data_IF_129782332852
#
_entry.id   IF_129782332852
#
_cell.length_a   1.000
_cell.length_b   1.000
_cell.length_c   1.000
_cell.angle_alpha   90.00
_cell.angle_beta   90.00
_cell.angle_gamma   90.00
#
_symmetry.space_group_name_H-M   'P 1'
#
loop_
_entity.id
_entity.type
_entity.pdbx_description
1 polymer ?
#
# COMPACT_ATOMS: atom_id res chain seq x y z
N UNK A 1 -0.19 -22.46 12.06
CA UNK A 1 -0.70 -21.36 11.39
C UNK A 1 0.66 -21.71 10.82
N UNK A 2 0.12 -21.99 8.81
CA UNK A 2 1.15 -21.76 7.96
C UNK A 2 1.05 -19.84 7.54
N UNK A 3 2.07 -19.10 7.82
CA UNK A 3 2.73 -18.23 7.22
C UNK A 3 2.55 -17.82 6.13
N UNK A 4 1.61 -17.44 5.50
CA UNK A 4 2.25 -16.72 4.01
C UNK A 4 3.22 -15.81 4.23
N UNK A 5 4.29 -15.90 3.40
CA UNK A 5 5.88 -15.69 3.37
C UNK A 5 5.76 -14.93 1.94
N UNK A 6 6.75 -13.56 1.89
CA UNK A 6 7.40 -13.37 0.36
C UNK A 6 8.48 -14.12 0.65
N UNK A 7 9.26 -14.33 -0.68
CA UNK A 7 10.28 -14.90 -0.55
C UNK A 7 11.13 -13.33 -0.64
N UNK A 8 12.13 -13.82 -1.15
CA UNK A 8 13.18 -12.29 -1.32
C UNK A 8 13.05 -11.71 -2.67
N UNK A 9 12.41 -13.03 -3.96
CA UNK A 9 12.91 -12.62 -5.33
C UNK A 9 11.26 -12.11 -5.43
N UNK A 10 9.98 -12.14 -4.88
CA UNK A 10 8.70 -11.53 -4.58
C UNK A 10 9.02 -10.15 -3.42
N UNK A 11 10.02 -9.81 -2.98
CA UNK A 11 9.84 -8.61 -1.98
C UNK A 11 10.44 -8.24 -3.29
N UNK A 12 11.52 -8.52 -3.92
CA UNK A 12 12.17 -7.20 -5.14
C UNK A 12 11.17 -7.50 -5.87
N UNK A 13 10.57 -7.93 -6.78
CA UNK A 13 9.61 -8.01 -7.65
C UNK A 13 8.28 -7.02 -6.91
N UNK A 14 8.36 -6.46 -5.83
CA UNK A 14 7.39 -5.72 -5.41
C UNK A 14 7.72 -4.63 -5.35
N UNK A 15 8.53 -4.58 -4.96
CA UNK A 15 9.60 -2.90 -5.00
C UNK A 15 9.86 -2.49 -6.25
N UNK A 16 10.51 -3.55 -6.99
CA UNK A 16 10.86 -3.03 -8.32
C UNK A 16 9.64 -2.48 -9.24
N UNK A 17 8.10 -3.27 -9.20
CA UNK A 17 6.78 -2.35 -8.87
C UNK A 17 6.58 -1.61 -8.81
N UNK A 18 6.78 -1.13 -7.60
CA UNK A 18 6.59 0.37 -6.79
C UNK A 18 7.38 1.23 -7.83
N UNK A 19 8.73 1.36 -7.39
CA UNK A 19 9.57 2.19 -8.05
C UNK A 19 8.80 2.36 -9.66
N UNK A 20 8.62 1.19 -10.64
CA UNK A 20 7.84 1.36 -11.87
C UNK A 20 7.15 2.39 -12.05
N UNK A 21 5.80 1.86 -10.99
CA UNK A 21 4.89 3.04 -10.77
C UNK A 21 5.52 4.75 -10.24
N UNK A 22 5.96 4.68 -8.96
CA UNK A 22 6.70 5.75 -8.99
C UNK A 22 7.27 6.76 -9.96
N UNK A 23 7.86 6.13 -10.88
CA UNK A 23 8.64 6.97 -11.79
C UNK A 23 7.81 7.39 -13.04
N UNK A 24 6.29 6.85 -12.70
CA UNK A 24 5.83 7.49 -13.76
C UNK A 24 4.36 8.72 -13.25
N UNK A 25 4.82 8.70 -11.96
CA UNK A 25 3.33 9.42 -11.10
C UNK A 25 4.36 10.16 -9.71
N UNK A 26 3.46 11.45 -9.22
CA UNK A 26 4.27 12.23 -8.13
C UNK A 26 3.83 11.16 -6.91
N UNK A 27 2.92 10.29 -6.85
CA UNK A 27 2.53 9.40 -5.73
C UNK A 27 3.58 8.81 -5.16
N UNK A 28 3.41 8.80 -3.56
CA UNK A 28 4.33 8.10 -3.22
C UNK A 28 3.73 6.54 -2.19
N UNK A 29 4.20 5.53 -2.56
CA UNK A 29 3.47 3.93 -2.05
C UNK A 29 3.91 3.69 -1.07
N UNK A 30 3.63 3.18 -0.11
CA UNK A 30 3.99 2.11 1.12
C UNK A 30 3.42 1.08 1.19
N UNK A 31 4.06 0.01 1.61
CA UNK A 31 3.23 -1.68 1.63
C UNK A 31 4.35 -1.84 3.18
N UNK A 32 2.86 -2.50 3.97
CA UNK A 32 3.30 -2.24 5.59
C UNK A 32 2.45 -3.89 5.77
N UNK A 33 3.44 -4.94 5.98
CA UNK A 33 3.15 -6.45 6.36
C UNK A 33 3.17 -6.71 7.60
N UNK A 34 2.22 -7.03 8.42
CA UNK A 34 2.42 -7.68 10.18
C UNK A 34 1.46 -9.16 10.00
N UNK A 35 2.77 -9.92 10.44
CA UNK A 35 2.10 -11.18 11.51
C UNK A 35 1.00 -10.82 12.14
N UNK A 36 0.90 -10.19 12.76
CA UNK A 36 -0.19 -9.91 14.01
C UNK A 36 0.05 -8.24 14.72
N UNK A 37 -1.24 -8.42 15.33
CA UNK A 37 -1.19 -6.66 15.54
C UNK A 37 0.07 -6.99 16.62
N UNK A 38 0.64 -5.62 16.56
CA UNK A 38 1.25 -5.56 17.64
C UNK A 38 0.96 -5.42 19.54
N UNK A 39 1.82 -5.11 20.21
CA UNK A 39 1.38 -5.15 21.88
C UNK A 39 0.64 -4.40 21.86
N UNK A 40 0.71 -2.80 21.87
CA UNK A 40 -0.21 -1.64 21.89
C UNK A 40 -1.05 -1.50 20.70
N UNK A 41 -1.68 -2.65 19.62
CA UNK A 41 -2.18 -2.33 18.77
C UNK A 41 -3.10 -3.37 18.82
N UNK A 42 -3.79 -4.48 20.16
CA UNK A 42 -4.42 -5.32 20.07
C UNK A 42 -5.79 -5.21 20.13
N UNK A 43 -6.38 -3.74 20.68
CA UNK A 43 -7.96 -2.86 20.16
C UNK A 43 -8.04 -2.30 19.39
N UNK A 44 -6.86 -1.96 18.57
CA UNK A 44 -7.03 -1.09 18.12
C UNK A 44 -7.54 -1.87 16.35
N UNK A 45 -8.40 -1.44 15.81
CA UNK A 45 -8.85 -2.04 14.25
C UNK A 45 -8.19 -1.78 13.31
N UNK A 46 -7.72 -2.72 11.82
CA UNK A 46 -7.01 -2.67 11.02
C UNK A 46 -7.00 -1.28 10.53
N UNK A 47 -7.69 -0.34 10.54
CA UNK A 47 -7.73 0.98 9.93
C UNK A 47 -7.31 1.86 10.85
N UNK A 48 -7.50 1.95 11.93
CA UNK A 48 -6.61 2.85 13.33
C UNK A 48 -5.48 2.36 12.75
N UNK A 49 -4.77 1.40 12.60
CA UNK A 49 -3.15 1.07 12.76
C UNK A 49 -2.81 1.53 11.41
N UNK A 50 -3.53 1.27 10.92
CA UNK A 50 -3.30 2.02 9.07
C UNK A 50 -2.96 3.52 9.46
N UNK A 51 -3.45 3.94 10.20
CA UNK A 51 -3.83 5.91 10.20
C UNK A 51 -2.56 6.13 10.83
N UNK A 52 -2.56 5.58 11.75
CA UNK A 52 -1.18 5.46 12.83
C UNK A 52 0.13 5.76 11.91
N UNK A 53 0.41 4.12 11.09
CA UNK A 53 1.60 4.22 10.53
C UNK A 53 1.79 4.94 8.83
N UNK A 54 0.67 5.97 8.93
CA UNK A 54 0.74 6.47 7.91
C UNK A 54 1.13 7.75 8.03
N UNK A 55 0.88 8.27 9.40
CA UNK A 55 1.59 9.76 9.94
C UNK A 55 2.86 9.00 10.53
N UNK A 56 3.12 7.69 11.22
CA UNK A 56 4.68 7.42 11.58
C UNK A 56 5.62 7.15 10.17
N UNK A 57 5.24 6.50 8.99
CA UNK A 57 6.12 6.89 7.74
C UNK A 57 6.08 8.04 7.02
N UNK A 58 5.46 9.16 7.39
CA UNK A 58 5.57 10.28 7.20
C UNK A 58 4.52 10.28 5.75
N UNK A 59 4.05 9.27 5.61
CA UNK A 59 3.24 10.08 4.10
C UNK A 59 2.50 11.23 4.05
N UNK A 60 2.06 11.47 4.97
CA UNK A 60 1.60 13.03 5.08
C UNK A 60 1.92 14.04 4.42
N UNK A 61 3.85 13.91 4.57
CA UNK A 61 4.35 15.26 4.23
C UNK A 61 4.89 15.16 2.98
N UNK A 62 4.17 14.44 1.91
CA UNK A 62 4.14 14.67 0.58
C UNK A 62 3.71 15.58 0.27
N UNK A 63 4.10 16.30 -1.02
CA UNK A 63 4.44 17.76 -1.35
C UNK A 63 2.36 18.07 -1.71
N UNK A 64 1.95 17.34 -2.51
CA UNK A 64 0.53 17.09 -2.87
C UNK A 64 -0.45 16.63 -2.36
N UNK A 65 0.12 15.68 -0.81
CA UNK A 65 -0.71 14.76 0.37
C UNK A 65 -1.22 13.31 -1.37
N UNK A 66 -0.48 13.22 -1.21
CA UNK A 66 -0.28 11.77 -2.09
C UNK A 66 0.41 10.71 -1.83
N UNK A 67 0.48 10.43 -0.63
CA UNK A 67 0.78 9.34 0.16
C UNK A 67 -0.34 8.24 -0.40
N UNK A 68 0.13 7.13 -0.31
CA UNK A 68 -0.66 5.74 -0.45
C UNK A 68 -0.35 4.60 0.57
N UNK A 69 -1.10 4.12 1.61
CA UNK A 69 -0.52 2.94 2.29
C UNK A 69 -1.35 1.87 2.27
N UNK A 70 -0.33 0.64 1.80
CA UNK A 70 -1.39 -0.92 1.66
C UNK A 70 -0.86 -1.25 3.16
N UNK A 71 -1.82 -1.56 4.37
CA UNK A 71 -1.10 -2.43 5.35
C UNK A 71 -2.09 -3.93 5.15
N UNK A 72 -1.89 -4.80 5.60
CA UNK A 72 -1.73 -5.96 5.46
C UNK A 72 -1.72 -6.53 6.94
N UNK A 73 -2.35 -7.50 7.44
CA UNK A 73 -2.57 -7.58 9.01
C UNK A 73 -3.26 -9.67 8.42
N UNK A 74 -1.68 -10.59 8.64
CA UNK A 74 -1.76 -11.55 7.98
C UNK A 74 -2.83 -12.15 9.37
N UNK A 75 -2.83 -12.47 10.41
CA UNK A 75 -3.05 -13.05 11.52
C UNK A 75 -4.72 -13.06 11.56
N UNK A 76 -4.78 -11.80 11.47
CA UNK A 76 -6.23 -11.23 11.32
C UNK A 76 -7.26 -11.40 10.42
N UNK A 77 -6.46 -11.68 9.08
CA UNK A 77 -7.07 -11.28 8.15
C UNK A 77 -7.78 -10.32 7.11
N UNK A 78 -6.73 -8.84 7.45
CA UNK A 78 -7.57 -7.54 7.25
C UNK A 78 -6.00 -7.18 6.31
N UNK A 79 -7.22 -6.41 5.76
CA UNK A 79 -6.30 -5.06 4.94
C UNK A 79 -6.96 -3.99 4.73
N UNK A 80 -6.15 -3.04 5.01
CA UNK A 80 -6.31 -1.61 4.73
C UNK A 80 -5.73 -0.80 3.98
N UNK A 81 -6.19 0.22 2.84
CA UNK A 81 -5.65 0.91 2.07
C UNK A 81 -5.91 2.20 2.41
N UNK A 82 -5.11 2.83 2.64
CA UNK A 82 -4.93 4.46 2.77
C UNK A 82 -4.66 5.48 1.81
N UNK A 83 -5.48 6.37 1.36
CA UNK A 83 -4.57 7.66 0.32
C UNK A 83 -4.87 8.81 0.99
N UNK A 84 -4.07 9.27 0.62
CA UNK A 84 -4.08 10.94 1.60
C UNK A 84 -5.23 11.44 0.85
N UNK A 85 -5.07 13.52 1.32
CA UNK A 85 -6.55 13.91 0.98
C UNK A 85 -6.31 14.27 -0.46
N UNK A 86 -5.06 14.49 -1.17
CA UNK A 86 -4.67 14.70 -2.82
C UNK A 86 -5.41 13.75 -3.17
N UNK A 87 -5.18 12.58 -2.92
CA UNK A 87 -5.47 11.21 -3.97
C UNK A 87 -7.09 11.40 -3.63
N UNK A 88 -8.00 11.34 -2.52
CA UNK A 88 -9.24 11.14 -2.16
C UNK A 88 -10.08 12.13 -3.00
N UNK A 89 -9.53 13.09 -3.34
CA UNK A 89 -9.87 14.16 -4.12
C UNK A 89 -10.38 13.66 -5.43
N UNK A 90 -9.27 12.74 -5.91
CA UNK A 90 -9.81 12.51 -7.55
C UNK A 90 -10.44 11.10 -7.97
N UNK A 91 -9.96 10.06 -6.90
CA UNK A 91 -10.62 8.71 -7.23
C UNK A 91 -12.23 8.38 -6.82
N UNK A 92 -13.07 8.00 -7.62
CA UNK A 92 -13.99 6.82 -6.82
C UNK A 92 -14.12 6.83 -4.87
N UNK A 93 -15.44 7.03 -4.56
CA UNK A 93 -15.24 6.62 -3.38
C UNK A 93 -15.14 5.89 -2.80
N UNK A 94 -15.58 4.86 -3.48
CA UNK A 94 -15.30 2.98 -3.10
C UNK A 94 -14.38 2.34 -4.51
N UNK A 95 -13.50 3.40 -4.71
CA UNK A 95 -12.17 2.88 -5.12
C UNK A 95 -11.12 1.80 -4.37
N UNK A 96 -10.46 2.73 -3.47
CA UNK A 96 -9.93 1.96 -2.11
C UNK A 96 -10.82 0.11 -1.69
N UNK A 97 -12.03 0.34 -1.58
CA UNK A 97 -12.91 -1.17 -1.35
C UNK A 97 -12.67 -1.57 -2.55
N UNK A 98 -12.77 -1.45 -3.58
CA UNK A 98 -12.50 -2.51 -4.76
C UNK A 98 -11.65 -2.87 -5.17
N UNK A 99 -10.11 -2.49 -4.83
CA UNK A 99 -9.11 -2.66 -5.25
C UNK A 99 -8.84 -3.98 -4.13
N UNK A 100 -9.19 -3.58 -2.87
CA UNK A 100 -9.53 -4.60 -1.84
C UNK A 100 -10.03 -6.02 -2.05
N UNK A 101 -11.31 -5.62 -2.43
CA UNK A 101 -12.20 -6.68 -3.10
C UNK A 101 -11.52 -7.52 -3.92
N UNK A 102 -10.40 -6.87 -4.66
CA UNK A 102 -9.86 -8.04 -6.15
C UNK A 102 -8.92 -8.86 -5.40
N UNK A 103 -8.40 -8.50 -4.73
CA UNK A 103 -7.08 -8.60 -3.86
C UNK A 103 -7.55 -10.03 -2.79
N UNK A 104 -8.82 -10.04 -2.24
CA UNK A 104 -8.56 -11.04 -1.04
C UNK A 104 -8.39 -12.25 -2.05
N UNK A 105 -9.21 -13.05 -3.27
CA UNK A 105 -9.24 -14.34 -3.64
C UNK A 105 -7.69 -14.60 -3.51
N UNK A 106 -6.60 -13.94 -3.89
CA UNK A 106 -5.54 -14.38 -3.87
C UNK A 106 -4.65 -14.70 -2.57
N UNK A 107 -5.25 -14.08 -1.43
CA UNK A 107 -4.94 -13.97 -0.11
C UNK A 107 -5.62 -15.26 0.25
N UNK A 108 -6.74 -15.49 -0.10
CA UNK A 108 -7.23 -17.10 0.10
C UNK A 108 -6.30 -18.14 -0.25
N UNK A 109 -5.41 -18.12 -1.14
CA UNK A 109 -5.41 -18.87 -1.78
C UNK A 109 -3.40 -19.06 -1.59
N UNK A 110 -3.19 -18.17 -0.46
CA UNK A 110 -1.91 -18.21 -0.10
C UNK A 110 -0.67 -17.00 -0.90
N UNK A 111 -1.25 -16.41 -2.25
CA UNK A 111 -0.77 -16.05 -3.04
C UNK A 111 -0.62 -14.59 -2.83
N UNK A 112 0.09 -13.95 -2.00
CA UNK A 112 0.37 -12.42 -1.15
C UNK A 112 0.95 -11.61 -1.99
N UNK A 113 2.05 -12.41 -2.62
CA UNK A 113 2.99 -11.43 -3.58
C UNK A 113 2.09 -11.06 -4.78
N UNK A 114 1.08 -12.29 -5.06
CA UNK A 114 0.61 -11.66 -6.60
C UNK A 114 -0.81 -10.81 -6.53
N UNK A 115 -1.12 -10.71 -5.05
CA UNK A 115 -2.31 -9.99 -4.65
C UNK A 115 -1.95 -8.98 -4.41
N UNK A 116 -0.55 -8.39 -4.48
CA UNK A 116 0.37 -7.16 -3.71
C UNK A 116 0.38 -6.41 -5.13
N UNK A 117 0.86 -7.33 -5.92
CA UNK A 117 1.15 -6.51 -7.62
C UNK A 117 -0.04 -6.33 -7.95
N UNK A 118 -1.45 -7.33 -8.13
CA UNK A 118 -2.24 -7.14 -8.28
C UNK A 118 -3.01 -5.43 -7.99
N UNK A 119 -2.70 -5.42 -6.33
CA UNK A 119 -3.26 -3.77 -5.94
C UNK A 119 -2.44 -3.11 -6.45
N UNK A 120 -0.95 -2.96 -6.69
CA UNK A 120 -0.51 -2.04 -7.53
C UNK A 120 -1.03 -1.55 -8.77
N UNK A 121 -0.86 -2.77 -9.36
CA UNK A 121 -1.67 -2.40 -10.46
C UNK A 121 -2.81 -1.50 -11.12
N UNK A 122 -3.96 -1.96 -10.20
CA UNK A 122 -5.18 -1.30 -10.18
C UNK A 122 -5.29 0.03 -9.34
N UNK A 123 -3.95 0.10 -8.41
CA UNK A 123 -3.48 1.25 -7.73
C UNK A 123 -2.98 2.46 -8.82
N UNK A 124 -2.12 1.73 -9.45
CA UNK A 124 -1.25 2.66 -10.92
C UNK A 124 -2.02 3.38 -11.89
N UNK A 125 -3.19 2.97 -12.31
CA UNK A 125 -4.26 3.57 -13.34
C UNK A 125 -4.31 4.88 -12.85
N UNK A 126 -5.13 4.98 -11.92
CA UNK A 126 -5.50 6.71 -11.38
C UNK A 126 -4.25 7.54 -10.87
N UNK A 127 -3.62 6.81 -10.00
CA UNK A 127 -2.50 7.53 -9.63
C UNK A 127 -1.60 8.15 -10.92
N UNK A 128 -1.02 7.49 -12.30
CA UNK A 128 -0.73 8.10 -13.57
C UNK A 128 -1.47 8.87 -14.04
N UNK A 129 -2.73 8.31 -14.29
CA UNK A 129 -4.03 9.50 -14.80
C UNK A 129 -4.02 11.13 -14.08
N UNK A 130 -4.52 10.88 -12.76
CA UNK A 130 -5.00 12.32 -12.11
C UNK A 130 -3.10 12.93 -11.58
N UNK A 131 -2.23 12.39 -11.30
CA UNK A 131 -1.22 12.65 -10.51
C UNK A 131 0.49 12.27 -11.48
N UNK A 132 0.52 12.86 -12.55
CA UNK A 132 1.75 12.03 -13.59
C UNK A 132 2.88 13.06 -13.45
N UNK A 133 4.33 11.99 -13.45
CA UNK A 133 5.72 12.45 -12.85
C UNK A 133 5.70 14.14 -13.34
N UNK A 134 6.21 14.90 -12.70
CA UNK A 134 6.77 16.34 -12.93
C UNK A 134 7.86 16.35 -13.12
N UNK A 135 8.39 17.16 -14.16
CA UNK A 135 9.94 17.03 -14.65
C UNK A 135 10.78 17.71 -13.19
N UNK A 136 10.42 18.16 -12.27
CA UNK A 136 11.33 18.22 -10.74
C UNK A 136 10.54 17.28 -9.58
N UNK A 137 9.89 16.41 -9.83
CA UNK A 137 9.95 15.11 -9.05
C UNK A 137 10.89 14.29 -8.45
N UNK A 138 10.73 14.37 -7.27
CA UNK A 138 11.76 13.36 -6.83
C UNK A 138 11.50 12.65 -5.89
N UNK A 139 11.57 11.25 -5.79
CA UNK A 139 11.10 9.99 -5.09
C UNK A 139 11.58 10.73 -3.40
N UNK A 140 10.73 11.37 -2.94
CA UNK A 140 10.61 11.64 -1.49
C UNK A 140 10.70 10.85 0.33
N UNK A 141 10.47 9.46 -0.42
CA UNK A 141 10.15 8.37 0.78
C UNK A 141 10.97 7.60 -0.36
N UNK A 142 11.39 6.24 1.33
CA UNK A 142 11.76 5.19 0.79
C UNK A 142 10.74 4.29 -0.38
N UNK A 143 11.40 3.73 -1.13
CA UNK A 143 10.39 2.31 -1.60
C UNK A 143 10.93 1.01 -1.32
N UNK A 144 11.14 1.30 -0.35
CA UNK A 144 11.38 -0.41 0.89
C UNK A 144 9.81 -0.96 1.01
N UNK A 145 9.60 -1.77 1.15
CA UNK A 145 8.19 -2.62 1.76
C UNK A 145 9.09 -3.06 3.13
N UNK A 146 8.06 -3.01 4.20
CA UNK A 146 8.32 -3.29 5.55
C UNK A 146 7.71 -4.26 5.51
N UNK A 147 8.40 -5.54 6.14
CA UNK A 147 7.84 -6.52 7.21
C UNK A 147 7.98 -6.89 8.11
N UNK A 148 6.49 -6.76 9.12
CA UNK A 148 7.06 -7.08 10.73
C UNK A 148 6.57 -8.49 11.05
#
# INVERSE_FOLDING_TARGET
MKKSTITPEQEKQIINKISEIESKTSAEIKIIIKNKKGFFEKRKSCYQIAVKDFYKNKLHLTKDRTGVLLLILLKEHEVTILGDAGINSKIEPNFWDNVINDIIPFFKENNLAEGIIKALEDISEPLITYFPIQENDQNELSNDIIIK
#
